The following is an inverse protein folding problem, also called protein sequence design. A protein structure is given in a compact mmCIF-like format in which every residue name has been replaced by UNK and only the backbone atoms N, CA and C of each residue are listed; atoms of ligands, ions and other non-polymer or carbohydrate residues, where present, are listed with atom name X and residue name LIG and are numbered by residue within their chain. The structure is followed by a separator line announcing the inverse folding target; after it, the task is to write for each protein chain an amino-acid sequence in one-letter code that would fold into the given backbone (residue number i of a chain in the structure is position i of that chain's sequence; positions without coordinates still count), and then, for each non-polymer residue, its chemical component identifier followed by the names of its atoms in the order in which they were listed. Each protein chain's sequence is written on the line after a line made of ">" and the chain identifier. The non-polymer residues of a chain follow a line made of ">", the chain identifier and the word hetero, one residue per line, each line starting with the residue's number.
data_IF_226327851487
#
_entry.id   IF_226327851487
#
_cell.length_a   1.000
_cell.length_b   1.000
_cell.length_c   1.000
_cell.angle_alpha   90.00
_cell.angle_beta   90.00
_cell.angle_gamma   90.00
#
_symmetry.space_group_name_H-M   'P 1'
#
loop_
_entity.id
_entity.type
_entity.pdbx_description
1 polymer ?
#
# COMPACT_ATOMS: atom_id res chain seq x y z
N UNK A 1 4.84 17.73 -7.24
CA UNK A 1 3.40 18.13 -6.68
C UNK A 1 2.97 17.26 -5.71
N UNK A 2 2.55 17.96 -4.40
CA UNK A 2 2.04 17.01 -3.14
C UNK A 2 0.69 17.10 -3.62
N UNK A 3 0.46 15.54 -4.09
CA UNK A 3 -1.16 15.50 -4.22
C UNK A 3 -1.94 14.77 -3.28
N UNK A 4 -3.11 15.29 -2.95
CA UNK A 4 -3.32 15.00 -1.45
C UNK A 4 -3.52 13.47 -0.93
N UNK A 5 -3.46 13.44 0.18
CA UNK A 5 -3.39 12.14 0.96
C UNK A 5 -4.63 11.24 0.46
N UNK A 6 -4.06 10.87 -0.72
CA UNK A 6 -4.80 9.17 -1.17
C UNK A 6 -3.82 8.62 0.20
N UNK A 7 -4.34 7.71 0.77
CA UNK A 7 -4.32 6.85 1.80
C UNK A 7 -3.36 5.98 1.14
N UNK A 8 -2.17 5.06 1.16
CA UNK A 8 -1.50 3.83 0.97
C UNK A 8 -2.29 2.61 1.93
N UNK A 9 -1.75 1.57 1.35
CA UNK A 9 -2.23 0.28 1.78
C UNK A 9 -1.27 0.25 3.54
N UNK A 10 -1.95 0.08 3.77
CA UNK A 10 -1.31 -0.74 5.57
C UNK A 10 -1.20 -1.80 5.74
N UNK A 11 0.09 -2.63 5.89
CA UNK A 11 0.32 -3.87 6.14
C UNK A 11 -0.01 -3.68 8.00
N UNK A 12 -0.03 -5.10 8.52
CA UNK A 12 0.09 -5.63 10.26
C UNK A 12 0.31 -6.99 9.67
N UNK A 13 1.71 -6.83 10.04
CA UNK A 13 2.30 -8.48 9.13
C UNK A 13 1.91 -9.21 10.54
N UNK A 14 2.31 -9.05 11.70
CA UNK A 14 2.32 -9.86 13.02
C UNK A 14 0.06 -9.95 13.03
N UNK A 15 -0.53 -9.84 12.36
CA UNK A 15 -1.65 -9.66 12.29
C UNK A 15 -2.49 -10.53 11.27
N UNK A 16 -1.54 -10.45 9.71
CA UNK A 16 -1.86 -11.10 8.43
C UNK A 16 -2.88 -9.94 8.19
N UNK A 17 -3.22 -9.39 8.55
CA UNK A 17 -4.23 -7.78 7.98
C UNK A 17 -3.68 -6.89 7.22
N UNK A 18 -4.71 -6.54 6.32
CA UNK A 18 -4.30 -5.45 4.96
C UNK A 18 -5.17 -4.45 5.12
N UNK A 19 -5.34 -3.14 5.78
CA UNK A 19 -6.00 -1.87 5.40
C UNK A 19 -5.74 -1.91 4.38
N UNK A 20 -7.30 -1.43 3.52
CA UNK A 20 -7.16 -1.20 2.35
C UNK A 20 -8.67 0.12 2.13
N UNK A 21 -8.06 1.17 1.66
CA UNK A 21 -8.53 2.42 2.00
C UNK A 21 -10.13 1.98 0.25
N UNK A 22 -10.68 2.10 0.06
CA UNK A 22 -12.24 2.22 -0.44
C UNK A 22 -11.65 3.07 -1.73
N UNK A 23 -11.63 2.42 -2.83
CA UNK A 23 -11.31 3.33 -4.70
C UNK A 23 -12.47 2.57 -5.16
N UNK A 24 -12.53 3.36 -6.48
CA UNK A 24 -13.51 3.40 -7.00
C UNK A 24 -13.47 2.45 -8.57
N UNK A 25 -11.94 2.27 -8.32
CA UNK A 25 -11.26 1.89 -9.73
C UNK A 25 -10.60 1.00 -9.20
N UNK A 26 -10.76 -0.36 -10.06
CA UNK A 26 -9.71 -1.64 -9.88
C UNK A 26 -8.09 -0.83 -10.20
N UNK A 27 -8.05 -1.00 -11.37
CA UNK A 27 -6.85 -0.88 -11.71
C UNK A 27 -5.77 0.15 -11.15
N UNK A 28 -6.69 1.51 -11.04
CA UNK A 28 -5.82 2.28 -10.23
C UNK A 28 -5.65 1.53 -8.74
N UNK A 29 -6.91 0.63 -8.21
CA UNK A 29 -6.64 -0.08 -6.69
C UNK A 29 -5.29 -0.82 -6.93
N UNK A 30 -5.08 -1.57 -7.93
CA UNK A 30 -4.34 -2.66 -8.28
C UNK A 30 -2.80 -1.93 -8.60
N UNK A 31 -2.74 -0.80 -8.73
CA UNK A 31 -1.41 -0.18 -9.43
C UNK A 31 -0.70 -0.03 -7.97
N UNK A 32 -2.08 0.89 -7.01
CA UNK A 32 -0.74 1.47 -6.18
C UNK A 32 -0.36 -0.07 -5.24
N UNK A 33 -1.29 -0.94 -5.03
CA UNK A 33 -1.15 -2.18 -4.41
C UNK A 33 0.23 -2.93 -4.59
N UNK A 34 0.49 -3.23 -5.90
CA UNK A 34 2.03 -3.58 -6.57
C UNK A 34 3.38 -2.73 -5.92
N UNK A 35 2.99 -1.32 -6.37
CA UNK A 35 3.92 -0.18 -6.13
C UNK A 35 4.40 -0.46 -4.12
N UNK A 36 3.63 -0.49 -3.62
CA UNK A 36 3.40 -0.36 -1.97
C UNK A 36 4.04 -2.10 -2.01
N UNK A 37 3.68 -3.08 -2.35
CA UNK A 37 4.56 -4.36 -2.40
C UNK A 37 5.86 -4.04 -3.14
N UNK A 38 6.25 -3.86 -4.11
CA UNK A 38 7.48 -3.78 -4.59
C UNK A 38 8.59 -2.56 -3.75
N UNK A 39 7.92 -1.59 -3.29
CA UNK A 39 8.75 -0.02 -2.37
C UNK A 39 8.63 -0.16 -1.08
N UNK A 40 7.63 -1.73 -0.80
CA UNK A 40 8.41 -1.46 0.66
C UNK A 40 9.58 -2.46 1.39
N UNK A 41 10.63 -2.52 1.74
CA UNK A 41 11.78 -3.28 2.14
C UNK A 41 11.49 -3.18 3.50
N UNK A 42 11.34 -4.80 3.61
CA UNK A 42 10.61 -5.80 5.01
C UNK A 42 12.07 -5.72 5.71
N UNK A 43 12.34 -6.15 7.01
CA UNK A 43 13.14 -6.00 7.99
C UNK A 43 15.13 -6.63 7.27
N UNK A 44 15.09 -5.96 6.69
CA UNK A 44 16.64 -6.28 5.84
C UNK A 44 17.41 -4.61 5.14
N UNK A 45 17.51 -3.84 6.21
CA UNK A 45 18.70 -3.21 6.28
C UNK A 45 19.70 -3.90 7.97
N UNK A 46 20.51 -4.67 7.38
CA UNK A 46 21.98 -4.48 8.57
C UNK A 46 22.67 -4.51 7.34
#
# INVERSE_FOLDING_TARGET
>A
EKSGSELSPRSHTCLNHLDLPPRKNYERWKEKLLFAIEETEGFGQE
#
